data_IF_647552847730
#
_entry.id   IF_647552847730
#
_cell.length_a   1.000
_cell.length_b   1.000
_cell.length_c   1.000
_cell.angle_alpha   90.00
_cell.angle_beta   90.00
_cell.angle_gamma   90.00
#
_symmetry.space_group_name_H-M   'P 1'
#
loop_
_entity.id
_entity.type
_entity.pdbx_description
1 polymer ?
#
# COMPACT_ATOMS: atom_id res chain seq x y z
N UNK A 1 4.26 36.52 29.07
CA UNK A 1 3.46 35.49 29.95
C UNK A 1 2.99 34.20 28.98
N UNK A 2 2.29 35.10 28.44
CA UNK A 2 1.16 34.12 27.69
C UNK A 2 1.73 33.27 26.74
N UNK A 3 2.74 33.80 26.21
CA UNK A 3 3.51 33.09 25.12
C UNK A 3 4.54 31.93 25.19
N UNK A 4 5.05 32.24 27.03
CA UNK A 4 5.60 31.36 27.58
C UNK A 4 5.43 30.14 28.12
N UNK A 5 3.36 30.17 28.00
CA UNK A 5 2.84 29.16 28.53
C UNK A 5 2.67 28.31 27.12
N UNK A 6 2.24 28.64 26.03
CA UNK A 6 2.19 28.37 24.68
C UNK A 6 3.45 27.18 24.29
N UNK A 7 4.77 27.82 24.26
CA UNK A 7 5.71 27.68 23.94
C UNK A 7 6.15 26.55 24.78
N UNK A 8 6.04 26.46 26.37
CA UNK A 8 6.33 25.77 27.18
C UNK A 8 6.18 23.93 26.54
N UNK A 9 7.52 23.57 26.80
CA UNK A 9 8.13 21.96 26.38
C UNK A 9 7.07 21.37 26.92
N UNK A 10 5.84 20.86 26.80
CA UNK A 10 5.04 19.86 27.67
C UNK A 10 5.30 18.65 27.72
N UNK A 11 6.15 17.95 26.78
CA UNK A 11 6.64 17.17 26.16
C UNK A 11 8.03 16.57 27.16
N UNK A 12 8.26 17.00 28.26
CA UNK A 12 9.82 17.09 28.50
C UNK A 12 9.99 17.56 29.69
N UNK A 13 8.42 17.72 30.60
CA UNK A 13 8.13 18.03 32.10
C UNK A 13 8.99 16.74 32.93
N UNK A 14 9.92 17.40 34.00
CA UNK A 14 10.50 16.57 34.63
C UNK A 14 9.76 15.70 35.58
N UNK A 15 10.18 14.12 35.43
CA UNK A 15 8.82 13.62 36.43
C UNK A 15 8.82 13.60 38.26
N UNK A 16 9.77 14.29 38.39
CA UNK A 16 9.37 15.23 39.90
C UNK A 16 8.57 16.38 40.08
N UNK A 17 8.84 17.11 38.93
CA UNK A 17 7.90 18.33 38.98
C UNK A 17 6.68 17.47 38.77
N UNK A 18 5.83 16.69 37.93
CA UNK A 18 4.80 16.36 37.59
C UNK A 18 4.14 15.57 39.08
N UNK A 19 4.73 15.15 39.77
CA UNK A 19 4.96 14.23 40.67
C UNK A 19 4.49 15.09 41.92
N UNK A 20 5.02 16.43 41.84
CA UNK A 20 4.72 17.20 42.87
C UNK A 20 3.67 18.03 42.84
N UNK A 21 3.29 18.01 41.35
CA UNK A 21 1.87 19.06 41.03
C UNK A 21 0.83 17.51 41.43
N UNK A 22 0.84 16.92 41.18
CA UNK A 22 -0.20 15.58 41.10
C UNK A 22 -0.52 15.28 43.08
N UNK A 23 0.51 15.20 43.67
CA UNK A 23 0.40 14.82 45.52
C UNK A 23 -0.10 16.14 46.39
N UNK A 24 0.38 17.65 45.62
CA UNK A 24 0.34 19.02 46.41
C UNK A 24 -1.15 19.28 46.31
N UNK A 25 -1.69 19.54 44.63
CA UNK A 25 -2.55 20.52 44.03
C UNK A 25 -3.10 19.63 43.50
N UNK A 26 -3.62 18.89 42.43
CA UNK A 26 -4.62 18.37 41.52
C UNK A 26 -5.94 17.73 42.44
N UNK A 27 -5.24 17.23 43.33
CA UNK A 27 -6.43 16.33 44.23
C UNK A 27 -7.38 17.64 45.43
N UNK A 28 -6.33 19.07 45.63
CA UNK A 28 -6.32 19.71 46.81
C UNK A 28 -7.50 20.82 46.45
N UNK A 29 -8.96 20.38 47.63
CA UNK A 29 -9.95 21.48 47.33
C UNK A 29 -10.07 22.77 47.15
N UNK A 30 -9.04 23.72 47.41
CA UNK A 30 -8.85 24.83 47.04
C UNK A 30 -8.09 25.35 46.15
N UNK A 31 -7.49 24.26 45.05
CA UNK A 31 -7.07 24.34 43.96
C UNK A 31 -7.66 23.68 42.51
N UNK A 32 -9.20 24.09 42.49
CA UNK A 32 -10.09 23.63 41.90
C UNK A 32 -10.53 24.54 40.93
N UNK A 33 -10.88 24.90 39.31
CA UNK A 33 -10.92 25.85 38.63
C UNK A 33 -12.34 26.88 39.49
N UNK A 34 -13.12 26.33 39.36
CA UNK A 34 -14.65 26.64 40.18
C UNK A 34 -14.44 27.68 41.27
N UNK A 35 -13.59 27.10 42.49
CA UNK A 35 -12.85 27.71 43.62
C UNK A 35 -12.12 28.81 43.75
N UNK A 36 -11.47 28.46 42.58
CA UNK A 36 -10.17 29.78 42.25
C UNK A 36 -10.71 30.80 41.70
N UNK A 37 -11.92 30.34 40.20
CA UNK A 37 -12.95 31.77 39.57
C UNK A 37 -13.23 32.49 40.81
N UNK A 38 -13.57 32.52 41.85
CA UNK A 38 -13.87 33.30 42.80
C UNK A 38 -13.01 33.81 43.45
N UNK A 39 -11.89 34.31 43.64
CA UNK A 39 -10.56 35.16 43.62
C UNK A 39 -9.81 35.49 42.28
N UNK A 40 -10.05 34.87 41.26
CA UNK A 40 -9.59 35.88 40.16
C UNK A 40 -9.83 34.64 38.74
N UNK A 41 -10.32 35.22 37.87
CA UNK A 41 -10.54 34.89 36.26
C UNK A 41 -9.35 34.50 35.72
N UNK A 42 -8.13 35.26 36.08
CA UNK A 42 -6.81 35.04 35.23
C UNK A 42 -6.05 34.08 36.19
N UNK A 43 -6.44 33.59 37.17
CA UNK A 43 -5.18 32.58 38.47
C UNK A 43 -6.60 31.61 37.96
N UNK A 44 -7.61 31.52 37.40
CA UNK A 44 -8.39 30.54 36.96
C UNK A 44 -7.75 29.58 35.75
N UNK A 45 -7.59 30.62 34.90
CA UNK A 45 -6.80 30.04 33.37
C UNK A 45 -5.81 29.41 33.98
N UNK A 46 -4.67 30.06 34.55
CA UNK A 46 -3.58 29.12 35.28
C UNK A 46 -4.51 27.98 35.54
N UNK A 47 -4.99 28.05 36.55
CA UNK A 47 -5.44 26.31 37.29
C UNK A 47 -5.82 25.63 36.22
N UNK A 48 -6.31 26.06 35.01
CA UNK A 48 -7.13 24.89 34.25
C UNK A 48 -5.32 24.70 33.48
N UNK A 49 -5.00 25.48 33.21
CA UNK A 49 -3.25 25.08 32.68
C UNK A 49 -2.63 23.90 33.27
N UNK A 50 -2.25 24.50 34.28
CA UNK A 50 -1.83 23.24 35.24
C UNK A 50 -2.37 21.91 35.13
N UNK A 51 -3.35 21.45 35.66
CA UNK A 51 -4.32 20.29 35.51
C UNK A 51 -4.55 20.15 33.77
N UNK A 52 -4.62 20.60 32.74
CA UNK A 52 -4.01 20.15 31.37
C UNK A 52 -2.93 19.78 31.07
N UNK A 53 -1.95 20.12 31.52
CA UNK A 53 -0.84 19.91 31.50
C UNK A 53 -0.52 18.33 32.25
N UNK A 54 -0.91 18.27 33.33
CA UNK A 54 -0.98 17.05 34.35
C UNK A 54 -1.47 15.77 33.48
N UNK A 55 -2.79 16.63 32.91
CA UNK A 55 -3.68 15.16 31.90
C UNK A 55 -2.53 14.67 30.80
N UNK A 56 -2.25 15.70 30.12
CA UNK A 56 -1.62 15.88 29.47
C UNK A 56 -0.60 14.85 29.09
N UNK A 57 0.44 14.83 30.70
CA UNK A 57 1.56 14.04 31.11
C UNK A 57 1.17 12.68 30.98
N UNK A 58 0.25 12.28 31.69
CA UNK A 58 -0.78 10.58 31.65
C UNK A 58 -0.83 10.43 30.61
N UNK A 59 -1.83 10.86 29.66
CA UNK A 59 -2.21 10.41 28.20
C UNK A 59 -0.83 10.13 27.38
N UNK A 60 0.25 11.25 27.50
CA UNK A 60 1.31 11.28 26.49
C UNK A 60 1.96 10.02 27.12
N UNK A 61 1.97 9.25 28.17
CA UNK A 61 2.98 8.20 28.55
C UNK A 61 1.96 7.03 28.21
N UNK A 62 0.80 6.92 28.11
CA UNK A 62 -0.03 5.83 27.17
C UNK A 62 0.29 5.60 25.80
N UNK A 63 0.19 7.07 25.16
CA UNK A 63 0.45 6.85 23.74
C UNK A 63 1.63 7.07 23.12
N UNK A 64 2.37 7.37 23.64
CA UNK A 64 3.97 7.02 23.41
C UNK A 64 4.17 5.60 22.77
N UNK A 65 4.04 4.64 23.31
CA UNK A 65 3.97 3.21 23.07
C UNK A 65 3.17 3.27 22.13
N UNK A 66 2.00 3.65 21.63
CA UNK A 66 1.12 3.51 20.37
C UNK A 66 1.69 3.82 19.19
N UNK A 67 1.99 5.02 19.76
CA UNK A 67 2.64 5.64 18.44
C UNK A 67 3.81 5.19 17.76
N UNK A 68 4.57 4.69 18.89
CA UNK A 68 5.68 3.63 17.89
C UNK A 68 5.45 2.32 17.69
N UNK A 69 4.56 1.69 18.21
CA UNK A 69 4.03 0.35 17.27
C UNK A 69 3.40 0.90 15.98
N UNK A 70 2.57 2.23 15.81
CA UNK A 70 2.04 2.29 14.86
C UNK A 70 2.96 2.66 13.43
N UNK A 71 4.15 3.60 13.63
CA UNK A 71 5.27 3.85 13.17
C UNK A 71 6.19 2.89 12.34
N UNK A 72 6.18 1.57 13.48
CA UNK A 72 6.86 0.25 13.12
C UNK A 72 5.52 -0.51 12.42
N UNK A 73 4.53 -0.44 12.50
CA UNK A 73 3.68 -1.45 11.61
C UNK A 73 3.94 -0.64 10.49
N UNK A 74 3.79 0.91 10.15
CA UNK A 74 3.47 1.23 9.21
C UNK A 74 4.96 1.48 8.41
N UNK A 75 5.95 1.03 8.46
CA UNK A 75 7.44 1.03 7.55
C UNK A 75 7.13 -0.54 7.26
N UNK A 76 6.87 -1.50 8.20
CA UNK A 76 6.70 -2.63 7.29
C UNK A 76 6.30 -2.63 6.41
N UNK A 77 4.30 -2.28 6.19
CA UNK A 77 3.50 -1.71 5.34
C UNK A 77 4.46 -1.74 4.03
N UNK A 78 4.53 -0.36 4.40
CA UNK A 78 5.59 0.27 3.13
C UNK A 78 6.53 -0.98 2.55
N UNK A 79 7.30 -1.29 3.24
CA UNK A 79 8.40 -2.19 2.57
C UNK A 79 7.41 -3.45 1.78
N UNK A 80 6.36 -3.74 2.69
CA UNK A 80 5.27 -5.14 2.15
C UNK A 80 5.11 -4.62 0.26
N UNK A 81 4.26 -3.24 0.90
CA UNK A 81 3.53 -2.80 -0.76
C UNK A 81 4.92 -2.58 -1.45
N UNK A 82 5.96 -2.25 -1.42
CA UNK A 82 7.07 -2.36 -2.50
C UNK A 82 7.47 -3.61 -2.89
N UNK A 83 7.70 -4.56 -2.15
CA UNK A 83 7.74 -5.74 -2.41
C UNK A 83 6.37 -6.03 -3.17
N UNK A 84 5.42 -6.18 -3.20
CA UNK A 84 4.21 -6.48 -3.60
C UNK A 84 3.63 -5.69 -5.04
N UNK A 85 4.48 -4.65 -4.94
CA UNK A 85 4.57 -3.88 -6.38
C UNK A 85 5.43 -4.07 -7.01
N UNK A 86 6.75 -4.45 -6.74
CA UNK A 86 7.86 -5.16 -7.93
C UNK A 86 7.40 -6.73 -8.31
N UNK A 87 7.15 -7.66 -7.34
CA UNK A 87 6.22 -8.81 -7.70
C UNK A 87 5.19 -8.67 -8.47
N UNK A 88 4.22 -7.63 -8.66
CA UNK A 88 2.69 -7.79 -9.69
C UNK A 88 3.64 -7.15 -10.85
N UNK A 89 4.51 -6.08 -10.82
CA UNK A 89 4.67 -5.88 -12.47
C UNK A 89 6.10 -6.97 -12.47
N UNK A 90 6.58 -8.38 -12.36
CA UNK A 90 7.74 -9.03 -13.13
C UNK A 90 6.10 -10.15 -12.98
N UNK A 91 5.38 -10.50 -12.43
CA UNK A 91 4.39 -11.01 -12.59
C UNK A 91 3.35 -10.59 -14.49
N UNK A 92 3.19 -9.31 -14.06
CA UNK A 92 3.12 -8.45 -15.72
C UNK A 92 3.74 -9.16 -16.71
N UNK A 93 4.97 -8.74 -16.84
CA UNK A 93 6.02 -9.23 -17.34
C UNK A 93 6.02 -10.68 -18.33
N UNK A 94 5.96 -11.44 -17.18
CA UNK A 94 5.76 -13.01 -17.73
C UNK A 94 4.27 -13.00 -18.21
N UNK A 95 3.49 -12.47 -17.55
CA UNK A 95 1.85 -12.62 -18.16
C UNK A 95 1.64 -12.18 -19.83
N UNK A 96 2.43 -11.14 -19.85
CA UNK A 96 2.10 -10.36 -21.47
C UNK A 96 3.31 -11.47 -22.56
N UNK A 97 4.03 -11.57 -21.86
CA UNK A 97 5.43 -13.00 -22.77
C UNK A 97 4.60 -14.17 -22.97
N UNK A 98 4.06 -14.59 -21.99
CA UNK A 98 3.24 -16.11 -22.42
C UNK A 98 2.16 -15.59 -23.27
N UNK A 99 1.54 -14.41 -23.49
CA UNK A 99 0.31 -14.05 -23.84
C UNK A 99 1.32 -13.56 -25.63
N UNK A 100 1.94 -13.10 -25.63
CA UNK A 100 2.79 -13.08 -27.41
C UNK A 100 3.24 -14.36 -27.73
N UNK A 101 3.62 -15.44 -26.79
CA UNK A 101 4.15 -16.88 -27.08
C UNK A 101 2.63 -17.54 -27.51
N UNK A 102 1.57 -18.00 -26.85
CA UNK A 102 0.21 -18.10 -27.31
C UNK A 102 0.40 -17.44 -28.92
N UNK A 103 -0.21 -15.93 -28.97
CA UNK A 103 -0.50 -15.67 -30.25
C UNK A 103 0.54 -15.99 -31.09
N UNK A 104 1.78 -16.35 -31.10
CA UNK A 104 2.23 -16.32 -32.08
C UNK A 104 2.56 -18.13 -32.34
N UNK A 105 2.04 -18.78 -31.82
CA UNK A 105 2.05 -20.22 -31.56
C UNK A 105 0.81 -20.70 -32.68
N UNK A 106 -0.56 -19.51 -32.03
CA UNK A 106 -1.72 -19.95 -32.94
C UNK A 106 -1.62 -19.71 -34.51
N UNK A 107 -0.52 -18.39 -34.90
CA UNK A 107 -0.14 -17.99 -36.22
C UNK A 107 0.31 -19.18 -37.05
N UNK A 108 1.41 -19.54 -36.22
CA UNK A 108 2.16 -20.50 -36.68
C UNK A 108 1.44 -21.68 -36.79
N UNK A 109 0.37 -21.97 -36.24
CA UNK A 109 -0.59 -23.48 -36.27
C UNK A 109 -1.45 -23.55 -37.52
N UNK A 110 -1.98 -21.92 -37.93
CA UNK A 110 -2.95 -21.66 -38.51
C UNK A 110 -2.04 -21.63 -39.67
N UNK A 111 -0.92 -21.38 -39.99
CA UNK A 111 0.01 -20.97 -41.77
C UNK A 111 0.40 -22.60 -41.61
N UNK A 112 1.26 -23.43 -40.73
CA UNK A 112 0.99 -24.65 -40.78
C UNK A 112 -0.09 -25.40 -41.67
N UNK A 113 -1.33 -25.62 -40.93
CA UNK A 113 -2.60 -25.48 -42.00
C UNK A 113 -2.85 -25.15 -42.58
N UNK A 114 -2.45 -24.00 -43.38
CA UNK A 114 -2.40 -23.24 -44.86
C UNK A 114 -1.45 -23.98 -45.54
N UNK A 115 -0.23 -23.97 -45.22
CA UNK A 115 0.55 -25.44 -45.67
C UNK A 115 0.26 -26.73 -46.21
N UNK A 116 -0.78 -27.43 -44.75
CA UNK A 116 -0.70 -28.86 -45.18
C UNK A 116 -2.25 -28.74 -46.37
N UNK A 117 -3.11 -27.89 -46.09
CA UNK A 117 -3.89 -27.75 -47.00
C UNK A 117 -3.07 -27.30 -48.79
N UNK A 118 -2.35 -26.50 -49.03
CA UNK A 118 -1.99 -26.39 -50.19
C UNK A 118 -1.52 -27.70 -50.51
N UNK A 119 -0.19 -28.30 -49.74
CA UNK A 119 0.37 -29.75 -49.93
C UNK A 119 -1.01 -30.48 -50.90
N UNK A 120 -1.75 -30.82 -50.28
CA UNK A 120 -3.03 -31.84 -49.94
C UNK A 120 -3.70 -31.13 -51.59
N UNK A 121 -4.04 -30.09 -51.99
CA UNK A 121 -4.68 -29.51 -52.79
C UNK A 121 -3.44 -29.96 -54.35
N UNK A 122 -2.03 -29.34 -54.10
CA UNK A 122 -1.33 -29.45 -55.06
C UNK A 122 -1.03 -31.33 -55.49
N UNK A 123 -0.82 -32.22 -54.67
CA UNK A 123 -0.53 -33.81 -54.85
C UNK A 123 -2.50 -34.03 -55.26
N UNK A 124 -3.53 -33.51 -55.19
CA UNK A 124 -4.64 -33.64 -56.08
C UNK A 124 -4.72 -33.36 -57.20
N UNK A 125 -3.81 -32.21 -57.85
CA UNK A 125 -4.04 -31.69 -58.92
C UNK A 125 -2.69 -32.56 -59.44
N UNK A 126 -1.54 -32.68 -59.31
CA UNK A 126 -0.50 -33.98 -59.46
C UNK A 126 -0.93 -35.19 -60.52
N UNK A 127 -1.96 -35.98 -59.43
CA UNK A 127 -2.81 -37.21 -59.85
C UNK A 127 -3.64 -37.18 -60.51
N UNK A 128 -4.32 -35.71 -60.88
CA UNK A 128 -5.00 -35.78 -62.03
C UNK A 128 -4.47 -35.27 -63.53
N UNK A 129 -3.55 -34.62 -63.09
CA UNK A 129 -2.27 -34.26 -64.65
C UNK A 129 -1.90 -35.32 -64.87
N UNK A 130 -1.35 -36.46 -64.33
CA UNK A 130 -0.57 -37.67 -64.26
C UNK A 130 -1.55 -38.70 -65.24
N UNK A 131 -2.72 -38.83 -64.82
CA UNK A 131 -4.32 -39.41 -64.90
C UNK A 131 -4.65 -38.71 -66.63
N UNK A 132 -4.97 -37.67 -67.23
CA UNK A 132 -4.69 -37.37 -68.03
C UNK A 132 -3.81 -37.46 -69.07
N UNK A 133 -2.62 -37.11 -68.92
CA UNK A 133 -1.37 -37.38 -69.42
C UNK A 133 -1.40 -38.89 -70.56
N UNK A 134 -1.67 -39.97 -69.18
CA UNK A 134 -1.62 -41.22 -69.25
C UNK A 134 -3.08 -41.82 -69.95
N UNK A 135 -3.98 -40.94 -69.94
CA UNK A 135 -5.48 -40.80 -70.72
C UNK A 135 -4.81 -40.49 -72.07
N UNK A 136 -4.76 -39.41 -72.46
CA UNK A 136 -4.13 -39.20 -73.72
C UNK A 136 -3.07 -39.32 -74.57
N UNK A 137 -1.95 -40.76 -73.71
CA UNK A 137 -1.34 -41.23 -74.24
C UNK A 137 -1.66 -42.37 -75.07
N UNK A 138 -2.92 -43.01 -74.64
CA UNK A 138 -3.32 -44.08 -75.05
C UNK A 138 -4.15 -43.93 -76.23
N UNK A 139 -4.41 -42.41 -76.70
CA UNK A 139 -5.64 -42.18 -77.78
C UNK A 139 -4.71 -41.22 -78.95
N UNK A 140 -3.41 -41.75 -79.26
CA UNK A 140 -1.98 -41.62 -80.25
C UNK A 140 -1.78 -42.87 -80.83
N UNK A 141 -2.41 -43.57 -80.58
CA UNK A 141 -2.11 -45.15 -81.41
C UNK A 141 -3.52 -45.82 -81.80
#
# INVERSE_FOLDING_TARGET
>A
FLESLKMYDKDNIPPAIMKRIRERFIDHPDFQPAVIKNVSSACEGLCKWVRAMEVYDRVAKVVAPKRERLRAAEGLLDVQMQKLKTKQAELKEVVDHLQALNDEFDNMNDRKRELENNIELCSQKLVRAERLISGLGGEKE
#
